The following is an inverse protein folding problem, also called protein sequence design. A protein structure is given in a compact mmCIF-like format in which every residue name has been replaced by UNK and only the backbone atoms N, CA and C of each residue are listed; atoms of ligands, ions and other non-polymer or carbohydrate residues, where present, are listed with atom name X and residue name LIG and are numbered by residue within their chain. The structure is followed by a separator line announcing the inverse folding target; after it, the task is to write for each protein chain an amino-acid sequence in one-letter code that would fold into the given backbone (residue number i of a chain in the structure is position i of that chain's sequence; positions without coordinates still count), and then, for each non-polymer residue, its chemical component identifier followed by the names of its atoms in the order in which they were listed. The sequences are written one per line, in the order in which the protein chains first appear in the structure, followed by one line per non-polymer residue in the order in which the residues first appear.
data_IF_398601174608
#
_entry.id   IF_398601174608
#
_cell.length_a   1.000
_cell.length_b   1.000
_cell.length_c   1.000
_cell.angle_alpha   90.00
_cell.angle_beta   90.00
_cell.angle_gamma   90.00
#
_symmetry.space_group_name_H-M   'P 1'
#
loop_
_entity.id
_entity.type
_entity.pdbx_description
1 polymer ?
#
# COMPACT_ATOMS: atom_id res chain seq x y z
N UNK A 1 3.66 28.65 -3.49
CA UNK A 1 3.85 26.94 -2.76
C UNK A 1 2.80 26.64 -2.38
N UNK A 2 2.25 25.43 -2.33
CA UNK A 2 1.52 24.25 -1.43
C UNK A 2 0.73 24.48 -0.61
N UNK A 3 -0.88 25.41 -0.85
CA UNK A 3 -2.33 24.72 -0.29
C UNK A 3 -2.61 23.67 -1.22
N UNK A 4 -2.23 23.53 -2.57
CA UNK A 4 -2.73 22.68 -3.01
C UNK A 4 -1.84 20.97 -3.43
N UNK A 5 -1.01 21.17 -2.74
CA UNK A 5 -0.03 19.95 -2.31
C UNK A 5 -0.70 19.50 -1.18
N UNK A 6 -0.30 20.30 -0.12
CA UNK A 6 -1.37 19.98 1.35
C UNK A 6 -2.60 19.11 0.82
N UNK A 7 -3.25 19.87 0.49
CA UNK A 7 -4.97 19.64 0.43
C UNK A 7 -4.73 17.49 -0.72
N UNK A 8 -3.26 17.77 -1.29
CA UNK A 8 -3.77 16.54 -2.17
C UNK A 8 -3.23 15.34 -1.02
N UNK A 9 -2.26 15.87 -0.03
CA UNK A 9 -1.75 14.67 1.42
C UNK A 9 -2.98 14.61 2.00
N UNK A 10 -4.09 15.33 2.25
CA UNK A 10 -5.18 15.48 3.18
C UNK A 10 -6.31 14.78 2.76
N UNK A 11 -6.84 14.39 1.44
CA UNK A 11 -7.51 13.48 1.14
C UNK A 11 -7.27 11.83 1.42
N UNK A 12 -7.23 11.73 2.16
CA UNK A 12 -7.48 9.80 2.93
C UNK A 12 -8.62 9.72 2.03
N UNK A 13 -7.69 9.26 0.78
CA UNK A 13 -8.77 8.41 0.16
C UNK A 13 -9.78 6.80 0.80
N UNK A 14 -11.07 7.05 1.07
CA UNK A 14 -11.07 6.18 2.20
C UNK A 14 -11.27 4.83 1.33
N UNK A 15 -11.36 4.33 0.25
CA UNK A 15 -10.79 3.50 -0.39
C UNK A 15 -9.52 2.56 -0.23
N UNK A 16 -8.79 3.78 -0.56
CA UNK A 16 -7.32 3.08 -0.20
C UNK A 16 -6.75 3.40 1.43
N UNK A 17 -7.21 3.86 2.29
CA UNK A 17 -6.75 3.30 3.52
C UNK A 17 -7.83 2.64 4.30
N UNK A 18 -8.58 2.39 3.92
CA UNK A 18 -9.35 0.85 3.81
C UNK A 18 -8.54 -0.19 3.64
N UNK A 19 -8.30 -0.65 2.19
CA UNK A 19 -7.82 -1.79 1.90
C UNK A 19 -6.05 -1.77 2.77
N UNK A 20 -5.52 -0.77 2.76
CA UNK A 20 -4.34 -0.61 3.59
C UNK A 20 -4.55 -1.19 5.70
N UNK A 21 -5.31 -0.50 6.20
CA UNK A 21 -6.24 -0.82 7.33
C UNK A 21 -6.73 -2.16 7.29
N UNK A 22 -7.52 -2.98 6.61
CA UNK A 22 -7.81 -3.74 5.95
C UNK A 22 -6.50 -5.41 6.01
N UNK A 23 -5.56 -4.88 5.26
CA UNK A 23 -4.02 -5.80 5.10
C UNK A 23 -3.46 -5.97 6.39
N UNK A 24 -3.44 -4.33 7.55
CA UNK A 24 -3.02 -4.78 9.04
C UNK A 24 -3.79 -4.89 9.76
N UNK A 25 -5.39 -5.34 9.83
CA UNK A 25 -6.07 -6.32 10.42
C UNK A 25 -6.24 -7.71 10.25
N UNK A 26 -5.73 -7.89 9.68
CA UNK A 26 -5.53 -9.36 8.86
C UNK A 26 -4.54 -10.10 9.83
N UNK A 27 -3.14 -9.21 10.30
CA UNK A 27 -2.37 -9.36 10.83
C UNK A 27 -2.57 -9.93 12.75
N UNK A 28 -3.41 -9.24 12.92
CA UNK A 28 -4.49 -9.51 13.98
C UNK A 28 -4.74 -10.86 14.55
N UNK A 29 -5.50 -11.91 13.14
CA UNK A 29 -5.71 -13.16 13.05
C UNK A 29 -4.90 -13.68 13.16
N UNK A 30 -3.83 -13.86 12.16
CA UNK A 30 -2.66 -14.23 11.66
C UNK A 30 -1.51 -13.56 11.49
N UNK A 31 -0.08 -13.71 12.52
CA UNK A 31 0.99 -12.85 12.67
C UNK A 31 1.69 -13.23 11.81
N UNK A 32 1.89 -14.76 11.30
CA UNK A 32 2.78 -14.64 10.31
C UNK A 32 2.51 -14.68 8.97
N UNK A 33 1.54 -14.11 8.59
CA UNK A 33 1.18 -13.44 7.19
C UNK A 33 2.08 -12.33 7.21
N UNK A 34 2.79 -11.93 7.81
CA UNK A 34 3.91 -10.57 8.00
C UNK A 34 4.83 -11.22 7.64
N UNK A 35 5.71 -12.71 7.36
CA UNK A 35 6.83 -12.94 6.63
C UNK A 35 6.40 -13.91 5.57
N UNK A 36 4.91 -14.09 5.25
CA UNK A 36 4.83 -14.73 4.00
C UNK A 36 5.26 -13.36 2.43
N UNK A 37 5.98 -13.91 1.31
CA UNK A 37 6.56 -13.93 0.51
C UNK A 37 5.52 -14.06 -0.69
N UNK A 38 5.36 -13.11 -1.51
CA UNK A 38 4.72 -13.22 -2.43
C UNK A 38 5.74 -14.03 -4.28
N UNK A 39 4.61 -15.13 -4.17
CA UNK A 39 5.54 -16.46 -5.02
C UNK A 39 5.67 -16.12 -6.55
N UNK A 40 5.98 -14.95 -7.30
CA UNK A 40 5.61 -14.54 -8.71
C UNK A 40 7.09 -14.88 -8.98
N UNK A 41 7.01 -15.91 -10.22
CA UNK A 41 8.24 -16.62 -10.30
C UNK A 41 8.25 -16.09 -11.53
N UNK A 42 9.48 -16.65 -12.77
CA UNK A 42 9.45 -16.47 -13.94
C UNK A 42 8.88 -17.28 -15.14
N UNK A 43 8.42 -18.50 -14.56
CA UNK A 43 7.01 -19.38 -15.08
C UNK A 43 5.70 -18.34 -15.30
N UNK A 44 5.93 -18.19 -14.17
CA UNK A 44 4.34 -17.57 -13.85
C UNK A 44 4.39 -15.82 -15.57
N UNK A 45 5.27 -15.93 -15.91
CA UNK A 45 5.60 -14.75 -16.55
C UNK A 45 4.85 -15.15 -18.49
N UNK A 46 5.12 -16.47 -18.43
CA UNK A 46 4.94 -17.66 -19.66
C UNK A 46 3.66 -17.37 -20.23
N UNK A 47 4.11 -16.16 -21.54
CA UNK A 47 2.79 -16.39 -22.46
C UNK A 47 2.58 -14.85 -22.79
N UNK A 48 3.15 -14.33 -21.54
CA UNK A 48 3.17 -12.59 -21.76
C UNK A 48 3.85 -12.49 -22.42
N UNK A 49 3.58 -11.04 -23.21
CA UNK A 49 4.93 -10.44 -24.45
C UNK A 49 5.20 -9.15 -23.65
N UNK A 50 6.55 -9.32 -22.53
CA UNK A 50 6.90 -8.34 -22.07
C UNK A 50 8.51 -7.85 -22.13
N UNK A 51 8.73 -6.73 -22.45
CA UNK A 51 10.09 -6.03 -22.47
C UNK A 51 10.60 -6.65 -21.22
N UNK A 52 12.12 -6.34 -21.21
CA UNK A 52 13.17 -6.94 -19.71
C UNK A 52 13.03 -5.84 -18.53
N UNK A 53 12.61 -4.46 -18.93
CA UNK A 53 12.42 -3.85 -17.71
C UNK A 53 11.06 -4.10 -16.60
N UNK A 54 10.43 -4.55 -18.09
CA UNK A 54 8.97 -4.91 -17.14
C UNK A 54 9.47 -6.34 -16.21
N UNK A 55 10.01 -7.75 -16.62
CA UNK A 55 10.32 -8.64 -16.63
C UNK A 55 11.10 -8.40 -15.14
N UNK A 56 11.68 -7.65 -15.20
CA UNK A 56 12.93 -7.26 -13.81
C UNK A 56 12.46 -6.53 -12.73
N UNK A 57 11.20 -5.44 -13.43
CA UNK A 57 10.58 -5.27 -12.41
C UNK A 57 9.46 -6.36 -11.34
N UNK A 58 9.13 -6.84 -12.28
CA UNK A 58 8.08 -8.05 -12.16
C UNK A 58 8.55 -8.68 -10.78
N UNK A 59 9.76 -9.43 -11.50
CA UNK A 59 10.91 -10.31 -10.75
C UNK A 59 12.00 -9.94 -9.95
N UNK A 60 11.64 -8.59 -9.60
CA UNK A 60 12.48 -7.95 -8.41
C UNK A 60 12.15 -8.36 -7.11
N UNK A 61 13.31 -8.22 -5.91
CA UNK A 61 13.34 -8.66 -4.78
C UNK A 61 12.16 -7.31 -3.78
N UNK A 62 11.92 -6.45 -4.50
CA UNK A 62 10.93 -5.61 -4.04
C UNK A 62 9.45 -6.09 -4.45
N UNK A 63 9.14 -6.24 -5.64
CA UNK A 63 7.94 -7.22 -5.58
C UNK A 63 7.86 -8.61 -4.85
N UNK A 64 9.20 -8.94 -4.99
CA UNK A 64 8.76 -10.25 -4.26
C UNK A 64 8.78 -10.82 -2.74
N UNK A 65 9.16 -9.70 -1.79
CA UNK A 65 9.32 -9.25 -0.72
C UNK A 65 8.13 -9.77 0.20
N UNK A 66 8.28 -9.52 1.66
CA UNK A 66 6.75 -10.09 2.42
C UNK A 66 6.66 -8.36 2.61
N UNK A 67 5.37 -8.06 3.28
CA UNK A 67 5.05 -6.87 3.68
C UNK A 67 6.00 -5.86 4.48
N UNK A 68 6.09 -4.77 3.80
CA UNK A 68 6.76 -3.38 4.69
C UNK A 68 6.36 -2.19 4.29
N UNK A 69 6.69 -1.57 5.37
CA UNK A 69 6.13 -0.27 5.37
C UNK A 69 6.31 0.85 3.85
N UNK A 70 7.04 0.17 3.44
CA UNK A 70 7.17 0.81 1.90
C UNK A 70 5.65 0.71 0.99
N UNK A 71 4.79 -0.62 0.87
CA UNK A 71 4.10 -0.53 0.40
C UNK A 71 2.39 -0.04 0.83
N UNK A 72 2.71 0.87 1.87
CA UNK A 72 1.49 1.84 2.33
C UNK A 72 1.86 3.56 2.02
N UNK A 73 0.62 3.83 1.29
CA UNK A 73 1.09 4.97 0.45
C UNK A 73 0.96 6.33 1.34
N UNK A 74 0.61 6.80 2.48
CA UNK A 74 0.32 7.75 3.78
C UNK A 74 1.89 7.58 4.61
N UNK A 75 2.35 8.64 4.83
CA UNK A 75 3.44 8.88 6.36
C UNK A 75 2.57 8.14 7.60
N UNK A 76 1.22 8.75 7.38
CA UNK A 76 0.93 7.93 8.64
C UNK A 76 0.88 6.03 8.28
N UNK A 77 0.67 5.83 7.40
CA UNK A 77 -0.15 4.45 7.43
C UNK A 77 1.60 3.60 7.02
N UNK A 78 2.44 4.36 6.78
CA UNK A 78 3.53 3.76 7.05
C UNK A 78 4.31 3.86 8.42
N UNK A 79 4.09 4.75 9.33
CA UNK A 79 4.36 4.99 10.64
C UNK A 79 3.44 3.82 11.41
N UNK A 80 2.09 3.42 11.09
CA UNK A 80 1.45 2.68 11.66
C UNK A 80 1.92 1.19 11.59
N UNK A 81 1.85 0.95 9.64
CA UNK A 81 2.82 -0.45 9.18
C UNK A 81 3.87 -0.71 9.91
N UNK A 82 4.98 0.19 10.26
CA UNK A 82 6.11 0.02 10.63
C UNK A 82 6.03 -0.44 12.33
N UNK A 83 5.14 -0.19 13.06
CA UNK A 83 4.92 -0.46 14.16
C UNK A 83 3.95 -1.79 14.43
N UNK A 84 3.04 -1.73 13.46
CA UNK A 84 2.23 -3.34 13.83
C UNK A 84 2.98 -4.37 13.12
N UNK A 85 3.37 -4.06 11.96
CA UNK A 85 4.81 -5.50 11.64
C UNK A 85 5.71 -5.67 12.60
N UNK A 86 6.02 -4.78 12.99
CA UNK A 86 7.42 -5.23 14.29
C UNK A 86 6.46 -5.97 15.29
N UNK A 87 5.48 -5.43 15.79
CA UNK A 87 4.52 -6.77 16.96
C UNK A 87 4.43 -7.88 16.20
N UNK A 88 3.83 -8.19 14.70
CA UNK A 88 3.71 -9.06 14.43
C UNK A 88 4.72 -10.14 14.46
N UNK A 89 5.98 -9.55 13.54
CA UNK A 89 7.25 -10.55 14.00
C UNK A 89 7.86 -10.70 15.89
N UNK A 90 7.06 -9.94 16.48
CA UNK A 90 7.59 -10.46 17.98
C UNK A 90 6.40 -10.92 18.58
N UNK A 91 5.44 -11.51 17.79
CA UNK A 91 4.50 -12.04 18.52
C UNK A 91 3.28 -11.49 19.49
N UNK A 92 3.41 -10.21 19.55
CA UNK A 92 3.01 -9.21 20.35
C UNK A 92 1.62 -8.50 19.79
N UNK A 93 1.31 -8.91 18.59
CA UNK A 93 0.89 -8.02 18.02
C UNK A 93 -1.27 -8.41 18.45
N UNK A 94 -1.76 -7.74 18.98
CA UNK A 94 -3.38 -7.87 18.92
C UNK A 94 -4.31 -6.90 18.52
N UNK A 95 -6.01 -6.99 18.25
CA UNK A 95 -6.91 -6.04 17.84
C UNK A 95 -6.66 -4.60 18.71
N UNK A 96 -6.01 -5.03 20.24
CA UNK A 96 -5.74 -3.69 21.01
C UNK A 96 -4.66 -2.82 20.35
N UNK A 97 -3.40 -3.47 20.59
CA UNK A 97 -2.05 -3.16 20.05
C UNK A 97 -2.66 -2.48 19.03
N UNK A 98 -3.30 -2.97 17.99
CA UNK A 98 -3.30 -2.24 16.55
C UNK A 98 -4.03 -0.80 16.41
N UNK A 99 -5.15 -1.10 17.55
CA UNK A 99 -6.03 -0.04 17.91
C UNK A 99 -5.31 0.87 18.63
N UNK A 100 -4.54 0.52 19.40
CA UNK A 100 -3.91 1.47 20.43
C UNK A 100 -2.55 2.72 19.74
N UNK A 101 -2.15 1.12 18.57
CA UNK A 101 -1.21 2.04 17.38
C UNK A 101 -1.73 3.24 16.60
N UNK A 102 -3.15 3.21 16.31
CA UNK A 102 -3.83 3.95 15.25
C UNK A 102 -3.65 5.13 16.21
N UNK A 103 -3.80 5.61 17.64
CA UNK A 103 -4.50 6.26 18.51
C UNK A 103 -2.90 7.13 19.09
N UNK A 104 -1.64 6.37 19.02
CA UNK A 104 -0.08 6.77 19.24
C UNK A 104 0.52 7.41 18.10
N UNK A 105 0.19 6.91 16.97
CA UNK A 105 0.27 7.79 15.46
C UNK A 105 -0.06 8.62 15.35
N UNK A 106 -1.31 8.96 15.21
CA UNK A 106 -1.99 10.24 15.20
C UNK A 106 -1.19 11.10 16.43
N UNK A 107 -1.66 10.92 17.85
CA UNK A 107 -0.90 11.63 18.74
C UNK A 107 0.81 11.97 18.31
N UNK A 108 1.35 10.94 17.85
CA UNK A 108 2.66 11.91 17.24
C UNK A 108 2.64 12.66 16.00
N UNK A 109 1.50 12.33 15.65
CA UNK A 109 1.48 13.23 14.27
C UNK A 109 0.97 14.85 14.26
N UNK A 110 -0.23 14.77 15.28
CA UNK A 110 -0.63 15.72 15.87
C UNK A 110 0.13 17.05 16.59
N UNK A 111 1.54 15.94 17.55
CA UNK A 111 2.55 17.18 17.94
C UNK A 111 3.10 18.32 17.43
N UNK A 112 2.75 19.41 18.00
CA UNK A 112 2.88 20.93 17.25
C UNK A 112 1.64 21.46 16.38
N UNK A 113 1.07 20.74 16.16
CA UNK A 113 -0.36 21.46 15.29
C UNK A 113 -1.20 22.36 15.98
N UNK A 114 -2.04 23.33 15.20
CA UNK A 114 -3.00 24.01 15.75
C UNK A 114 -4.25 22.97 16.19
N UNK A 115 -4.70 23.55 17.25
CA UNK A 115 -6.06 22.92 17.96
C UNK A 115 -7.14 22.14 16.72
N UNK A 116 -7.77 23.52 15.77
CA UNK A 116 -8.21 23.13 14.83
C UNK A 116 -8.06 21.95 13.71
N UNK A 117 -6.48 21.36 13.43
CA UNK A 117 -6.13 20.42 12.59
C UNK A 117 -6.29 18.87 13.88
N UNK A 118 -5.65 19.30 15.03
CA UNK A 118 -5.69 18.34 15.76
C UNK A 118 -6.88 17.55 16.07
N UNK A 119 -7.83 18.58 15.73
CA UNK A 119 -9.38 18.08 16.01
C UNK A 119 -10.16 17.44 15.11
N UNK A 120 -9.48 17.75 13.97
CA UNK A 120 -9.79 16.81 12.38
C UNK A 120 -9.15 15.38 12.29
N UNK A 121 -7.73 15.45 12.88
CA UNK A 121 -7.15 14.32 13.43
C UNK A 121 -8.15 13.62 14.20
N UNK A 122 -8.52 14.25 15.35
CA UNK A 122 -9.10 13.21 16.30
C UNK A 122 -10.83 12.78 15.68
N UNK A 123 -11.06 13.26 15.20
CA UNK A 123 -12.38 12.68 13.94
C UNK A 123 -11.87 11.75 13.18
N UNK A 124 -10.93 11.87 12.89
CA UNK A 124 -9.75 10.99 11.78
C UNK A 124 -9.54 9.96 12.49
N UNK A 125 -8.71 10.05 13.59
CA UNK A 125 -9.32 8.56 14.54
C UNK A 125 -10.19 7.99 14.63
N UNK A 126 -11.85 8.59 15.18
CA UNK A 126 -12.64 7.90 15.48
C UNK A 126 -13.27 6.97 14.46
N UNK A 127 -13.02 7.25 13.14
CA UNK A 127 -13.46 6.92 11.87
C UNK A 127 -13.03 5.44 11.40
N UNK A 128 -11.10 5.53 12.15
CA UNK A 128 -10.58 4.54 11.85
C UNK A 128 -10.57 3.38 12.45
N UNK A 129 -10.87 3.84 13.84
CA UNK A 129 -11.17 2.93 14.65
C UNK A 129 -12.47 2.37 14.40
N UNK A 130 -13.17 3.01 14.03
CA UNK A 130 -14.64 2.51 13.86
C UNK A 130 -14.60 1.49 12.46
N UNK A 131 -13.52 1.79 11.69
CA UNK A 131 -13.63 1.24 10.48
C UNK A 131 -12.54 -0.26 10.87
N UNK A 132 -11.43 -0.11 11.66
CA UNK A 132 -10.89 -1.63 12.26
C UNK A 132 -11.79 -1.97 12.63
N UNK A 133 -12.86 -1.96 13.80
CA UNK A 133 -13.86 -2.91 14.71
C UNK A 133 -14.59 -3.35 13.70
N UNK A 134 -14.76 -3.09 12.64
CA UNK A 134 -15.43 -3.30 11.22
C UNK A 134 -15.11 -4.23 10.77
N UNK A 135 -13.95 -3.80 10.33
CA UNK A 135 -13.11 -4.95 9.80
C UNK A 135 -12.47 -6.19 10.40
N UNK A 136 -12.23 -6.09 11.38
CA UNK A 136 -12.29 -7.47 12.31
C UNK A 136 -13.19 -7.97 12.53
N UNK A 137 -14.58 -7.59 12.98
CA UNK A 137 -15.87 -8.27 13.00
C UNK A 137 -16.15 -8.89 11.87
N UNK A 138 -15.81 -8.73 10.21
CA UNK A 138 -16.30 -8.84 9.11
C UNK A 138 -15.68 -10.35 8.92
N UNK A 139 -14.23 -10.06 9.39
CA UNK A 139 -13.77 -11.12 9.19
C UNK A 139 -13.48 -12.48 10.33
N UNK A 140 -13.21 -11.92 11.35
CA UNK A 140 -14.65 -12.89 12.70
C UNK A 140 -15.97 -13.81 12.45
N UNK A 141 -16.78 -12.69 11.66
CA UNK A 141 -17.95 -13.81 11.22
C UNK A 141 -17.15 -14.68 9.83
N UNK A 142 -16.88 -14.34 8.89
CA UNK A 142 -16.20 -14.91 8.17
C UNK A 142 -15.85 -16.44 8.27
N UNK A 143 -15.09 -16.23 9.40
CA UNK A 143 -14.33 -17.62 10.05
C UNK A 143 -13.59 -18.53 8.58
N UNK A 144 -12.50 -17.81 8.22
CA UNK A 144 -11.89 -17.96 7.19
C UNK A 144 -10.90 -18.96 7.93
N UNK A 145 -10.34 -20.10 7.26
CA UNK A 145 -9.14 -21.27 7.31
C UNK A 145 -7.92 -20.43 7.16
N UNK A 146 -6.89 -20.55 7.93
CA UNK A 146 -5.85 -20.28 7.88
C UNK A 146 -5.26 -19.89 6.37
N UNK A 147 -5.45 -20.90 5.53
CA UNK A 147 -4.68 -21.14 4.05
C UNK A 147 -5.68 -19.99 3.42
N UNK A 148 -7.00 -19.81 3.87
CA UNK A 148 -7.59 -18.57 3.14
C UNK A 148 -7.10 -17.62 3.39
N UNK A 149 -6.86 -16.89 4.73
CA UNK A 149 -6.31 -15.92 5.24
C UNK A 149 -5.44 -15.70 4.51
N UNK A 150 -3.96 -16.70 4.33
CA UNK A 150 -2.89 -16.08 3.39
C UNK A 150 -2.96 -15.96 2.10
N UNK A 151 -4.17 -16.33 1.46
CA UNK A 151 -4.45 -16.14 0.27
C UNK A 151 -5.17 -14.44 -0.15
N UNK A 152 -5.98 -14.52 1.06
CA UNK A 152 -6.77 -13.19 1.15
C UNK A 152 -5.35 -12.14 0.99
N UNK A 153 -4.60 -12.41 2.21
CA UNK A 153 -3.20 -11.29 2.62
C UNK A 153 -2.94 -11.18 1.20
N UNK A 154 -2.30 -12.64 0.73
CA UNK A 154 -1.15 -12.11 -0.91
C UNK A 154 -1.74 -11.16 -1.95
N UNK A 155 -3.57 -12.10 -2.11
CA UNK A 155 -4.67 -11.38 -2.74
C UNK A 155 -4.19 -9.54 -2.41
N UNK A 156 -4.34 -9.12 -1.64
CA UNK A 156 -4.15 -7.87 -1.10
C UNK A 156 -2.71 -7.19 -0.86
N UNK A 157 -1.90 -7.82 -0.66
CA UNK A 157 -1.06 -6.77 -0.48
C UNK A 157 -0.26 -6.81 -2.33
N UNK A 158 -0.92 -7.61 -3.12
CA UNK A 158 -0.39 -7.22 -4.25
C UNK A 158 -0.98 -6.31 -4.86
N UNK A 159 -2.37 -6.25 -4.50
CA UNK A 159 -3.44 -5.10 -5.10
C UNK A 159 -2.89 -3.93 -4.77
N UNK A 160 -2.20 -3.60 -3.56
CA UNK A 160 -1.51 -2.18 -2.82
C UNK A 160 -0.60 -2.45 -3.62
N UNK A 161 0.50 -2.90 -4.07
CA UNK A 161 1.34 -2.60 -4.65
C UNK A 161 1.36 -2.41 -6.24
N UNK A 162 0.05 -2.73 -6.92
CA UNK A 162 -0.16 -2.25 -8.39
C UNK A 162 -0.77 -1.06 -8.19
N UNK A 163 -1.52 -1.08 -7.15
CA UNK A 163 -2.02 0.86 -6.85
C UNK A 163 -0.67 1.96 -6.88
N UNK A 164 0.34 1.01 -6.21
CA UNK A 164 1.53 2.24 -5.52
C UNK A 164 2.59 2.05 -7.51
N UNK A 165 2.60 1.14 -7.61
CA UNK A 165 2.95 0.98 -8.92
C UNK A 165 2.29 1.96 -10.32
N UNK A 166 1.06 2.10 -9.87
CA UNK A 166 -0.20 2.80 -10.74
C UNK A 166 0.33 4.24 -10.50
N UNK A 167 0.45 4.45 -9.28
CA UNK A 167 1.17 5.90 -9.02
C UNK A 167 2.15 6.52 -8.96
N UNK A 168 3.15 5.79 -8.86
CA UNK A 168 4.49 6.33 -9.77
C UNK A 168 4.43 6.41 -11.32
N UNK A 169 3.62 5.60 -11.84
CA UNK A 169 3.34 5.59 -13.94
C UNK A 169 2.45 7.15 -13.72
N UNK A 170 2.04 7.26 -13.41
CA UNK A 170 0.99 8.97 -13.15
C UNK A 170 2.09 9.76 -12.57
N UNK A 171 2.77 9.55 -11.44
CA UNK A 171 3.73 10.92 -11.34
C UNK A 171 5.13 10.93 -12.59
N UNK A 172 5.60 9.55 -13.11
CA UNK A 172 6.43 10.10 -14.10
C UNK A 172 6.21 10.48 -15.43
N UNK A 173 4.82 10.36 -15.88
CA UNK A 173 4.02 11.09 -16.51
C UNK A 173 4.05 12.66 -16.63
N UNK A 174 3.56 12.53 -15.31
CA UNK A 174 3.54 14.42 -14.60
C UNK A 174 4.51 15.12 -15.51
N UNK A 175 5.43 14.58 -14.07
CA UNK A 175 7.39 14.94 -14.65
C UNK A 175 7.74 15.07 -16.05
N UNK A 176 7.49 13.80 -16.70
CA UNK A 176 8.02 13.61 -17.79
C UNK A 176 7.41 14.64 -18.92
N UNK A 177 5.86 14.79 -18.85
CA UNK A 177 5.33 16.34 -19.29
C UNK A 177 5.90 17.98 -19.50
N UNK A 178 6.27 17.75 -18.07
CA UNK A 178 6.88 19.16 -17.20
C UNK A 178 8.67 19.15 -18.20
N UNK A 179 8.86 17.81 -18.03
CA UNK A 179 10.06 17.84 -18.88
C UNK A 179 9.98 18.42 -20.70
N UNK A 180 9.03 17.65 -21.05
CA UNK A 180 8.31 17.94 -22.53
C UNK A 180 7.77 19.12 -22.90
N UNK A 181 7.42 20.25 -21.92
CA UNK A 181 7.11 21.19 -22.11
C UNK A 181 8.09 22.46 -21.54
N UNK A 182 9.32 21.94 -21.22
CA UNK A 182 10.75 22.78 -20.86
C UNK A 182 11.81 22.64 -22.43
N UNK A 183 11.27 21.84 -22.88
CA UNK A 183 11.83 21.38 -24.22
C UNK A 183 13.31 20.27 -24.01
N UNK A 184 13.26 19.82 -22.47
CA UNK A 184 14.00 18.37 -22.34
C UNK A 184 13.58 17.03 -23.28
N UNK A 185 13.49 16.88 -24.44
CA UNK A 185 12.57 15.67 -24.70
C UNK A 185 13.38 14.05 -24.35
N UNK A 186 15.34 14.33 -24.20
CA UNK A 186 15.51 13.00 -23.61
C UNK A 186 15.01 12.69 -22.48
N UNK A 187 15.08 13.24 -21.41
CA UNK A 187 14.77 13.58 -20.04
C UNK A 187 13.08 13.20 -20.23
N UNK A 188 12.25 13.52 -20.80
CA UNK A 188 10.80 13.07 -21.04
C UNK A 188 10.80 11.97 -21.66
N UNK A 189 11.51 11.33 -22.96
CA UNK A 189 11.29 10.10 -23.23
C UNK A 189 11.64 9.32 -22.24
N UNK A 190 12.93 9.36 -21.22
CA UNK A 190 13.01 8.15 -20.34
C UNK A 190 11.96 7.97 -19.19
N UNK A 191 11.29 9.38 -18.74
CA UNK A 191 10.45 9.50 -17.94
C UNK A 191 8.90 8.45 -18.45
N UNK A 192 8.48 8.92 -19.84
CA UNK A 192 7.58 8.05 -20.63
C UNK A 192 7.88 6.61 -20.60
N UNK A 193 8.82 5.82 -20.92
CA UNK A 193 9.67 4.44 -20.69
C UNK A 193 9.31 4.23 -19.27
N UNK A 194 9.57 5.12 -18.52
CA UNK A 194 10.01 4.35 -16.92
C UNK A 194 7.83 4.42 -16.61
N UNK A 195 7.43 4.81 -17.25
CA UNK A 195 6.16 5.31 -16.84
C UNK A 195 5.43 3.99 -17.36
N UNK A 196 5.38 4.03 -18.54
CA UNK A 196 4.89 2.75 -19.19
C UNK A 196 5.42 1.29 -18.84
N UNK A 197 6.37 1.18 -17.74
CA UNK A 197 6.89 -0.28 -17.59
C UNK A 197 5.91 -0.50 -16.10
N UNK A 198 6.09 0.91 -15.18
CA UNK A 198 5.16 0.82 -14.66
C UNK A 198 3.32 0.31 -14.01
N UNK A 199 3.06 1.07 -15.62
CA UNK A 199 1.68 0.48 -15.96
C UNK A 199 1.64 -1.27 -16.42
N UNK A 200 2.61 -1.27 -17.48
CA UNK A 200 2.25 -2.51 -18.02
C UNK A 200 2.63 -3.54 -16.69
N UNK A 201 3.68 -3.62 -15.81
CA UNK A 201 3.78 -4.12 -14.75
C UNK A 201 2.84 -4.37 -13.87
N UNK A 202 2.05 -2.84 -13.41
CA UNK A 202 0.86 -3.04 -13.15
C UNK A 202 -0.68 -3.97 -13.65
N UNK A 203 -0.62 -3.82 -14.44
CA UNK A 203 -1.28 -4.81 -15.43
C UNK A 203 -1.22 -6.45 -15.23
N UNK A 204 0.08 -6.26 -15.73
CA UNK A 204 0.71 -7.73 -16.20
C UNK A 204 -0.04 -8.85 -14.53
N UNK A 205 0.79 -7.77 -13.59
CA UNK A 205 0.56 -8.37 -12.13
C UNK A 205 -1.06 -8.66 -11.94
N UNK A 206 -1.87 -7.79 -12.28
CA UNK A 206 -3.28 -8.00 -11.84
C UNK A 206 -4.01 -9.20 -12.84
N UNK A 207 -3.23 -9.19 -14.20
CA UNK A 207 -4.00 -10.73 -14.83
C UNK A 207 -3.72 -11.84 -14.33
N UNK A 208 -2.20 -12.12 -13.70
CA UNK A 208 -1.43 -12.80 -12.82
C UNK A 208 -2.69 -13.29 -11.34
N UNK A 209 -2.97 -12.03 -11.02
CA UNK A 209 -4.07 -12.08 -10.00
C UNK A 209 -5.23 -12.99 -10.15
N UNK A 210 -5.41 -12.60 -11.35
CA UNK A 210 -6.77 -12.63 -11.69
C UNK A 210 -6.93 -13.74 -12.17
N UNK A 211 -6.26 -14.60 -12.22
CA UNK A 211 -5.73 -15.97 -13.21
C UNK A 211 -6.31 -16.11 -14.63
N UNK A 212 -6.09 -14.50 -15.33
CA UNK A 212 -5.89 -14.16 -16.83
C UNK A 212 -5.23 -14.36 -17.49
#
# INVERSE_FOLDING_TARGET
MNQVVQRRRMRISGRTISRELFLLTLLSFDRTLVSLNTRLSESDLTGFVLTDDVKSLLLSDETRRSLSPDDFSTDFMQHLAKVTIREAKTDDLTLAGLDAAIGSTLAKMSEGLPEEEASKLAKSADALHTLLIRQHREVTEANFAVDELSDIFLDRLAYLRISNWASCAERWNREANEHNLSGSEKEAESLYAKAATYTMAAETYRMLIQGD
#
